data_IF_946573806929
#
_entry.id   IF_946573806929
#
_cell.length_a   1.000
_cell.length_b   1.000
_cell.length_c   1.000
_cell.angle_alpha   90.00
_cell.angle_beta   90.00
_cell.angle_gamma   90.00
#
_symmetry.space_group_name_H-M   'P 1'
#
loop_
_entity.id
_entity.type
_entity.pdbx_description
1 polymer ?
#
# COMPACT_ATOMS: atom_id res chain seq x y z
N UNK A 1 -39.68 -51.12 -0.74
CA UNK A 1 -39.27 -49.56 -1.45
C UNK A 1 -38.84 -48.46 -0.16
N UNK A 2 -37.81 -48.24 0.25
CA UNK A 2 -37.03 -47.55 0.94
C UNK A 2 -37.70 -46.07 1.06
N UNK A 3 -38.78 -45.28 1.49
CA UNK A 3 -39.06 -43.51 1.26
C UNK A 3 -38.26 -42.84 1.80
N UNK A 4 -37.07 -42.43 1.34
CA UNK A 4 -36.30 -41.23 1.65
C UNK A 4 -36.92 -39.83 1.30
N UNK A 5 -37.39 -39.71 2.78
CA UNK A 5 -38.09 -38.40 2.97
C UNK A 5 -36.85 -37.06 2.03
N UNK A 6 -36.87 -36.32 1.31
CA UNK A 6 -36.27 -35.55 1.17
C UNK A 6 -36.11 -34.11 2.28
N UNK A 7 -35.40 -33.61 3.20
CA UNK A 7 -34.89 -32.00 3.25
C UNK A 7 -35.37 -31.09 3.06
N UNK A 8 -36.04 -30.23 3.69
CA UNK A 8 -36.92 -29.65 3.41
C UNK A 8 -35.69 -28.19 4.01
N UNK A 9 -34.92 -27.29 2.66
CA UNK A 9 -33.78 -26.83 2.96
C UNK A 9 -34.28 -24.99 3.83
N UNK A 10 -35.13 -24.98 3.51
CA UNK A 10 -36.23 -23.52 3.80
C UNK A 10 -36.13 -23.34 5.32
N UNK A 11 -36.76 -24.55 5.75
CA UNK A 11 -36.96 -24.73 7.51
C UNK A 11 -35.43 -25.25 8.75
N UNK A 12 -33.94 -24.67 7.74
CA UNK A 12 -33.16 -24.97 8.27
C UNK A 12 -33.14 -24.31 10.36
N UNK A 13 -32.81 -25.59 10.83
CA UNK A 13 -32.96 -25.26 12.11
C UNK A 13 -31.90 -24.42 12.59
N UNK A 14 -31.89 -23.89 13.76
CA UNK A 14 -30.72 -22.90 14.85
C UNK A 14 -29.47 -23.74 14.83
N UNK A 15 -29.46 -24.83 15.32
CA UNK A 15 -27.86 -25.83 15.25
C UNK A 15 -27.69 -26.06 14.21
N UNK A 16 -27.66 -26.26 12.86
CA UNK A 16 -27.41 -26.70 11.57
C UNK A 16 -26.85 -25.38 11.04
N UNK A 17 -27.60 -24.16 11.15
CA UNK A 17 -26.71 -22.39 10.74
C UNK A 17 -25.13 -22.58 11.06
N UNK A 18 -24.99 -23.27 12.66
CA UNK A 18 -23.81 -22.93 13.53
C UNK A 18 -22.80 -23.95 12.45
N UNK A 19 -21.56 -23.65 11.83
CA UNK A 19 -20.71 -24.17 10.84
C UNK A 19 -20.13 -25.49 11.74
N UNK A 20 -20.16 -26.52 11.79
CA UNK A 20 -19.99 -27.45 12.70
C UNK A 20 -18.10 -27.84 12.13
N UNK A 21 -17.60 -28.69 13.02
CA UNK A 21 -15.78 -29.08 12.59
C UNK A 21 -16.10 -30.22 10.80
N UNK A 22 -16.89 -30.18 10.87
CA UNK A 22 -17.35 -31.54 9.43
C UNK A 22 -17.35 -30.09 8.43
N UNK A 23 -18.13 -29.36 8.51
CA UNK A 23 -18.49 -28.28 8.16
C UNK A 23 -17.37 -27.39 7.15
N UNK A 24 -16.31 -27.13 8.62
CA UNK A 24 -15.39 -26.46 8.39
C UNK A 24 -14.08 -27.21 7.76
N UNK A 25 -14.12 -28.29 7.41
CA UNK A 25 -13.32 -29.63 7.05
C UNK A 25 -13.51 -29.40 5.64
N UNK A 26 -14.82 -29.51 5.43
CA UNK A 26 -15.21 -29.30 4.01
C UNK A 26 -15.03 -28.01 3.03
N UNK A 27 -15.72 -26.68 4.02
CA UNK A 27 -15.17 -25.55 3.63
C UNK A 27 -13.44 -25.23 3.55
N UNK A 28 -12.90 -26.04 4.45
CA UNK A 28 -11.38 -25.77 4.30
C UNK A 28 -10.29 -26.82 3.25
N UNK A 29 -11.59 -27.75 2.94
CA UNK A 29 -11.00 -28.68 1.27
C UNK A 29 -11.66 -27.76 0.13
N UNK A 30 -12.76 -27.39 0.28
CA UNK A 30 -13.75 -26.36 -1.11
C UNK A 30 -12.81 -25.25 -1.32
N UNK A 31 -12.41 -24.41 -0.53
CA UNK A 31 -11.49 -23.48 -0.71
C UNK A 31 -10.01 -22.94 -0.28
N UNK A 32 -9.55 -24.34 -0.76
CA UNK A 32 -7.94 -24.43 0.06
C UNK A 32 -7.11 -23.39 -0.88
N UNK A 33 -6.67 -22.97 0.54
CA UNK A 33 -6.85 -21.70 0.07
C UNK A 33 -6.42 -20.36 1.21
N UNK A 34 -5.61 -19.68 1.13
CA UNK A 34 -5.20 -18.14 1.85
C UNK A 34 -6.91 -17.63 1.47
N UNK A 35 -7.45 -16.79 2.36
CA UNK A 35 -8.63 -16.09 2.33
C UNK A 35 -8.07 -14.76 2.29
N UNK A 36 -8.51 -13.84 1.25
CA UNK A 36 -7.59 -12.29 0.98
C UNK A 36 -8.70 -11.75 0.83
N UNK A 37 -8.27 -10.38 1.07
CA UNK A 37 -9.17 -9.17 1.44
C UNK A 37 -8.06 -8.47 0.45
N UNK A 38 -8.79 -8.46 -1.15
CA UNK A 38 -8.51 -7.27 -1.95
C UNK A 38 -8.85 -6.56 -2.08
N UNK A 39 -8.38 -4.86 -2.74
CA UNK A 39 -8.30 -3.73 -2.97
C UNK A 39 -8.45 -3.46 -4.72
N UNK A 40 -8.13 -4.28 -5.31
CA UNK A 40 -9.05 -4.14 -6.86
C UNK A 40 -10.32 -3.16 -7.20
N UNK A 41 -9.65 -2.20 -8.08
CA UNK A 41 -11.07 -1.51 -7.98
C UNK A 41 -11.73 -0.46 -7.08
N UNK A 42 -10.90 -0.17 -6.23
CA UNK A 42 -11.21 1.09 -5.33
C UNK A 42 -12.16 0.54 -3.76
N UNK A 43 -12.36 -0.67 -4.17
CA UNK A 43 -13.48 -1.45 -3.40
C UNK A 43 -13.01 -2.93 -2.39
N UNK A 44 -13.20 -2.95 -1.26
CA UNK A 44 -12.88 -4.28 -0.50
C UNK A 44 -13.49 -5.50 -1.18
N UNK A 45 -13.29 -6.67 -1.31
CA UNK A 45 -13.67 -7.99 -1.98
C UNK A 45 -12.73 -8.84 -1.32
N UNK A 46 -13.45 -9.95 -0.84
CA UNK A 46 -13.32 -10.89 -0.13
C UNK A 46 -13.46 -12.41 -1.12
N UNK A 47 -12.33 -12.57 -1.37
CA UNK A 47 -11.62 -13.34 -1.95
C UNK A 47 -11.42 -14.98 -1.18
N UNK A 48 -11.98 -16.50 -1.46
CA UNK A 48 -11.92 -17.40 -0.98
C UNK A 48 -11.24 -18.18 -2.53
N UNK A 49 -10.18 -19.57 -2.25
CA UNK A 49 -10.37 -20.55 -3.40
C UNK A 49 -10.32 -19.87 -5.19
N UNK A 50 -9.47 -18.39 -4.69
CA UNK A 50 -9.21 -17.60 -6.13
C UNK A 50 -10.45 -17.10 -6.24
N UNK A 51 -11.75 -17.06 -6.30
CA UNK A 51 -13.13 -16.63 -6.28
C UNK A 51 -13.44 -15.22 -5.52
N UNK A 52 -13.73 -14.26 -6.05
CA UNK A 52 -14.38 -13.09 -5.58
C UNK A 52 -16.03 -13.80 -4.86
N UNK A 53 -16.25 -13.92 -3.47
CA UNK A 53 -17.29 -14.35 -2.87
C UNK A 53 -18.12 -13.62 -2.60
N UNK A 54 -17.37 -12.37 -2.35
CA UNK A 54 -17.76 -10.92 -1.96
C UNK A 54 -17.46 -9.39 -2.21
N UNK A 55 -18.30 -8.78 -2.10
CA UNK A 55 -17.45 -7.16 -2.05
C UNK A 55 -18.15 -6.49 -0.86
N UNK A 56 -17.51 -5.31 -0.51
CA UNK A 56 -18.08 -4.12 0.66
C UNK A 56 -17.88 -3.09 -0.28
N UNK A 57 -19.10 -1.80 -0.28
CA UNK A 57 -19.44 -1.01 -0.88
C UNK A 57 -18.40 0.21 0.02
N UNK A 58 -18.71 0.21 0.98
CA UNK A 58 -18.09 0.88 1.77
C UNK A 58 -16.61 1.57 1.43
N UNK A 59 -15.97 2.61 1.52
CA UNK A 59 -15.14 2.61 0.73
C UNK A 59 -13.72 2.96 2.17
N UNK A 60 -14.48 2.12 3.59
CA UNK A 60 -13.53 1.82 4.45
C UNK A 60 -13.93 0.48 5.23
N UNK A 61 -13.27 -0.27 5.86
CA UNK A 61 -13.47 -1.26 6.53
C UNK A 61 -12.71 -1.31 7.92
N UNK A 62 -13.38 -1.63 9.43
CA UNK A 62 -13.08 -1.65 10.53
C UNK A 62 -12.24 -3.28 10.52
N UNK A 63 -11.02 -3.34 10.89
CA UNK A 63 -10.26 -4.31 10.93
C UNK A 63 -9.25 -4.27 12.56
N UNK A 64 -8.95 -5.60 12.82
CA UNK A 64 -7.70 -5.95 13.85
C UNK A 64 -6.56 -6.78 13.01
N UNK A 65 -5.19 -6.02 13.56
CA UNK A 65 -4.00 -6.40 12.42
C UNK A 65 -3.60 -7.32 13.47
N UNK A 66 -3.65 -9.17 13.34
CA UNK A 66 -3.28 -9.88 13.95
C UNK A 66 -2.09 -10.51 14.42
N UNK A 67 -1.67 -10.28 12.46
CA UNK A 67 0.13 -10.76 11.76
C UNK A 67 0.43 -9.71 10.91
N UNK A 68 1.85 -9.65 10.84
CA UNK A 68 2.16 -9.11 9.73
C UNK A 68 3.63 -9.26 9.40
N UNK A 69 3.71 -9.60 8.34
CA UNK A 69 5.18 -10.13 7.49
C UNK A 69 6.11 -9.39 8.02
N UNK A 70 7.25 -9.91 8.81
CA UNK A 70 8.22 -8.52 8.93
C UNK A 70 9.07 -8.19 8.14
N UNK A 71 9.35 -8.57 7.07
CA UNK A 71 9.48 -7.42 5.71
C UNK A 71 8.87 -7.17 4.60
N UNK A 72 9.11 -6.19 3.82
CA UNK A 72 8.21 -6.01 2.71
C UNK A 72 9.03 -6.64 1.52
N UNK A 73 8.15 -7.41 0.91
CA UNK A 73 7.87 -8.37 -0.19
C UNK A 73 8.25 -8.03 -1.27
N UNK A 74 8.53 -8.30 -2.11
CA UNK A 74 9.01 -7.80 -3.51
C UNK A 74 8.35 -8.66 -4.63
N UNK A 75 7.07 -8.04 -5.82
CA UNK A 75 6.58 -8.38 -6.94
C UNK A 75 7.15 -8.13 -8.47
N UNK A 76 7.63 -8.60 -9.20
CA UNK A 76 7.65 -8.10 -10.16
C UNK A 76 6.87 -8.76 -11.61
N UNK A 77 5.90 -8.33 -12.19
CA UNK A 77 5.23 -8.73 -13.59
C UNK A 77 6.25 -8.06 -14.72
N UNK A 78 6.84 -9.18 -16.16
CA UNK A 78 7.30 -8.02 -17.48
C UNK A 78 6.08 -7.70 -17.75
N UNK A 79 5.10 -8.62 -17.81
CA UNK A 79 3.93 -8.27 -18.74
C UNK A 79 3.15 -6.48 -18.19
N UNK A 80 2.25 -6.28 -19.00
CA UNK A 80 1.45 -4.83 -18.30
C UNK A 80 0.27 -5.87 -17.99
N UNK A 81 -0.42 -5.13 -16.70
CA UNK A 81 -0.86 -5.69 -16.32
C UNK A 81 -2.57 -5.83 -17.17
N UNK A 82 -3.38 -6.72 -17.34
CA UNK A 82 -4.47 -6.58 -18.10
C UNK A 82 -5.19 -7.37 -16.93
N UNK A 83 -6.48 -6.84 -16.77
CA UNK A 83 -7.94 -6.90 -16.26
C UNK A 83 -8.53 -7.94 -16.45
N UNK A 84 -8.41 -8.72 -17.67
CA UNK A 84 -9.45 -9.78 -17.96
C UNK A 84 -8.99 -10.95 -18.27
N UNK A 85 -6.75 -11.03 -18.52
CA UNK A 85 -5.95 -11.87 -18.40
C UNK A 85 -6.42 -12.99 -17.42
N UNK A 86 -6.41 -14.09 -17.67
CA UNK A 86 -6.24 -15.23 -16.22
C UNK A 86 -4.91 -14.77 -15.40
N UNK A 87 -5.25 -15.33 -13.98
CA UNK A 87 -4.16 -14.82 -13.02
C UNK A 87 -3.11 -15.97 -12.94
N UNK A 88 -1.50 -14.92 -13.51
CA UNK A 88 -0.61 -15.58 -14.12
C UNK A 88 0.35 -15.50 -12.79
N UNK A 89 1.38 -16.21 -12.35
CA UNK A 89 2.48 -15.92 -11.08
C UNK A 89 3.06 -14.91 -11.59
N UNK A 90 4.07 -13.95 -11.11
CA UNK A 90 4.28 -12.96 -11.35
C UNK A 90 6.18 -13.55 -12.00
N UNK A 91 6.53 -12.93 -12.96
CA UNK A 91 8.17 -13.44 -13.13
C UNK A 91 9.13 -13.45 -12.46
N UNK A 92 9.23 -13.01 -11.35
CA UNK A 92 9.87 -12.74 -10.10
C UNK A 92 9.41 -12.02 -8.98
N UNK A 93 9.55 -12.57 -7.97
CA UNK A 93 8.79 -12.06 -6.24
C UNK A 93 10.24 -12.77 -5.55
N UNK A 94 9.75 -12.09 -4.47
CA UNK A 94 10.88 -12.35 -3.08
C UNK A 94 9.60 -12.20 -2.21
N UNK A 95 10.04 -13.12 -0.84
CA UNK A 95 9.10 -12.71 0.73
C UNK A 95 9.84 -12.18 0.88
N UNK A 96 10.77 -12.21 1.38
CA UNK A 96 11.93 -10.90 2.39
C UNK A 96 12.28 -9.83 1.83
N UNK A 97 12.10 -9.30 0.41
CA UNK A 97 12.46 -7.96 0.04
C UNK A 97 14.39 -8.19 -0.38
N UNK A 98 14.73 -9.23 0.38
CA UNK A 98 15.99 -9.18 0.27
C UNK A 98 16.66 -9.75 -1.25
N UNK A 99 16.60 -10.93 -1.09
CA UNK A 99 16.57 -12.13 -2.40
C UNK A 99 15.35 -12.61 -3.12
N UNK A 100 15.37 -12.63 -5.20
CA UNK A 100 14.18 -13.99 -4.69
C UNK A 100 14.03 -15.24 -4.71
N UNK A 101 12.61 -15.34 -4.70
CA UNK A 101 12.85 -16.72 -4.05
C UNK A 101 13.35 -17.55 -4.59
N UNK A 102 13.57 -18.78 -4.32
CA UNK A 102 14.26 -20.23 -5.28
C UNK A 102 13.33 -20.53 -6.28
N UNK A 103 12.37 -20.36 -6.29
CA UNK A 103 11.04 -20.74 -7.45
C UNK A 103 10.51 -20.08 -8.32
N UNK A 104 11.35 -18.51 -7.99
CA UNK A 104 10.93 -17.01 -9.27
C UNK A 104 10.99 -18.03 -10.67
N UNK A 105 10.43 -17.55 -11.83
CA UNK A 105 10.64 -18.15 -13.00
C UNK A 105 11.93 -17.43 -13.60
N UNK A 106 11.67 -16.21 -13.60
CA UNK A 106 12.69 -15.10 -14.41
C UNK A 106 13.58 -14.15 -13.34
N UNK A 107 14.36 -14.68 -12.23
CA UNK A 107 15.00 -13.67 -11.16
C UNK A 107 15.97 -12.57 -12.46
N UNK A 108 15.71 -11.67 -11.64
CA UNK A 108 16.36 -10.07 -12.59
C UNK A 108 17.87 -10.10 -12.32
N UNK A 109 17.74 -10.19 -10.99
CA UNK A 109 18.97 -9.85 -10.15
C UNK A 109 19.14 -10.86 -9.03
N UNK A 110 20.90 -11.10 -8.22
CA UNK A 110 21.03 -12.01 -7.09
C UNK A 110 20.63 -11.55 -5.88
N UNK A 111 20.15 -10.48 -5.62
CA UNK A 111 19.35 -9.37 -4.99
C UNK A 111 18.50 -8.54 -4.82
N UNK A 112 17.89 -8.16 -4.20
CA UNK A 112 16.24 -7.24 -4.99
C UNK A 112 16.90 -5.93 -4.54
N UNK A 113 17.80 -5.34 -4.05
CA UNK A 113 18.49 -4.05 -3.52
C UNK A 113 19.21 -3.32 -5.17
N UNK A 114 20.44 -4.19 -5.43
CA UNK A 114 20.59 -3.99 -6.41
C UNK A 114 19.76 -3.96 -8.17
N UNK A 115 18.85 -5.06 -7.90
CA UNK A 115 18.26 -5.01 -9.05
C UNK A 115 18.10 -4.42 -9.98
N UNK A 116 17.96 -3.81 -11.59
CA UNK A 116 17.69 -3.01 -11.90
C UNK A 116 16.45 -2.50 -12.15
N UNK A 117 15.10 -3.69 -11.95
CA UNK A 117 13.77 -3.71 -11.99
C UNK A 117 13.21 -2.70 -10.81
N UNK A 118 14.24 -2.67 -9.55
CA UNK A 118 14.14 -1.43 -8.13
C UNK A 118 14.07 -0.10 -8.65
N UNK A 119 15.16 0.38 -9.52
CA UNK A 119 15.07 1.69 -9.75
C UNK A 119 14.19 2.35 -10.37
N UNK A 120 14.23 4.12 -9.84
CA UNK A 120 13.34 4.74 -10.34
C UNK A 120 12.77 5.14 -11.40
N UNK A 121 11.86 5.27 -12.02
CA UNK A 121 11.61 5.03 -13.77
C UNK A 121 11.58 3.75 -14.38
N UNK A 122 11.65 2.56 -13.72
CA UNK A 122 12.28 1.21 -14.20
C UNK A 122 10.80 0.95 -14.70
N UNK A 123 9.25 1.15 -14.46
CA UNK A 123 8.19 0.92 -14.34
C UNK A 123 7.28 1.58 -15.29
N UNK A 124 5.95 1.99 -14.59
CA UNK A 124 5.44 3.10 -15.66
C UNK A 124 6.10 4.44 -15.33
N UNK A 125 5.85 5.36 -15.93
CA UNK A 125 6.34 6.74 -15.29
C UNK A 125 7.64 6.46 -14.20
N UNK A 126 7.14 7.10 -13.04
CA UNK A 126 7.74 7.16 -12.51
C UNK A 126 8.26 5.78 -11.39
N UNK A 127 7.64 4.88 -11.80
CA UNK A 127 7.26 3.79 -10.35
C UNK A 127 8.42 2.73 -10.98
N UNK A 128 8.75 1.85 -9.92
CA UNK A 128 9.62 0.90 -9.73
C UNK A 128 9.29 -0.35 -10.26
N UNK A 129 8.89 -0.97 -11.19
CA UNK A 129 8.77 -2.15 -12.00
C UNK A 129 8.15 -3.31 -10.82
N UNK A 130 9.29 -3.35 -10.13
CA UNK A 130 9.76 -4.50 -9.05
C UNK A 130 9.03 -3.92 -7.87
N UNK A 131 7.35 -3.89 -7.54
CA UNK A 131 6.56 -3.70 -6.84
C UNK A 131 6.94 -3.94 -5.04
N UNK A 132 7.17 -3.00 -4.20
CA UNK A 132 6.75 -3.45 -3.05
C UNK A 132 5.43 -3.74 -2.53
N UNK A 133 5.33 -4.88 -1.58
CA UNK A 133 4.08 -5.77 -1.20
C UNK A 133 4.43 -5.60 0.51
N UNK A 134 3.62 -5.22 1.23
CA UNK A 134 3.29 -5.80 2.46
C UNK A 134 2.29 -6.50 2.54
N UNK A 135 2.55 -7.45 3.24
CA UNK A 135 1.44 -8.70 3.81
C UNK A 135 1.29 -8.45 5.37
N UNK A 136 0.04 -8.58 5.38
CA UNK A 136 -0.61 -8.43 7.27
C UNK A 136 -1.93 -9.22 7.12
N UNK A 137 -2.02 -10.27 7.93
CA UNK A 137 -2.93 -10.80 8.66
C UNK A 137 -3.78 -10.20 9.18
N UNK A 138 -5.31 -10.02 8.94
CA UNK A 138 -6.33 -9.33 9.55
C UNK A 138 -7.79 -9.73 9.76
N UNK A 139 -8.98 -9.58 10.76
CA UNK A 139 -9.81 -10.16 10.88
C UNK A 139 -10.74 -9.11 11.16
N UNK A 140 -11.93 -9.39 10.99
CA UNK A 140 -13.10 -8.29 10.96
C UNK A 140 -13.18 -7.16 12.52
N UNK A 141 -13.53 -6.46 12.35
CA UNK A 141 -13.80 -5.77 14.06
C UNK A 141 -14.73 -6.55 14.65
N UNK A 142 -16.01 -6.56 13.80
CA UNK A 142 -17.18 -7.32 14.09
C UNK A 142 -17.41 -8.68 14.51
N UNK A 143 -16.00 -9.65 13.88
CA UNK A 143 -15.74 -10.85 13.83
C UNK A 143 -14.62 -11.20 14.14
N UNK A 144 -13.95 -10.89 15.21
CA UNK A 144 -12.63 -11.42 15.67
C UNK A 144 -12.36 -12.56 15.61
N UNK A 145 -12.73 -13.09 16.19
CA UNK A 145 -12.85 -14.93 16.22
C UNK A 145 -13.22 -15.72 14.78
N UNK A 146 -13.44 -14.67 14.35
CA UNK A 146 -13.63 -15.40 12.53
C UNK A 146 -12.59 -15.94 11.75
N UNK A 147 -12.27 -15.55 10.78
CA UNK A 147 -11.26 -16.07 9.50
C UNK A 147 -10.25 -14.91 9.34
N UNK A 148 -9.14 -15.64 9.71
CA UNK A 148 -7.95 -15.03 9.46
C UNK A 148 -7.39 -14.34 7.72
N UNK A 149 -7.69 -13.25 7.38
CA UNK A 149 -7.73 -12.90 6.16
C UNK A 149 -6.56 -12.20 6.03
N UNK A 150 -5.51 -12.49 4.54
CA UNK A 150 -4.38 -11.61 4.05
C UNK A 150 -5.21 -10.37 3.03
N UNK A 151 -4.18 -9.38 3.84
CA UNK A 151 -4.56 -8.16 3.38
C UNK A 151 -3.44 -7.47 2.62
N UNK A 152 -2.83 -7.75 1.17
CA UNK A 152 -1.68 -7.20 0.14
C UNK A 152 -1.66 -6.12 0.46
N UNK A 153 -1.31 -4.80 0.61
CA UNK A 153 -0.51 -3.30 0.88
C UNK A 153 0.67 -3.09 -0.19
N UNK A 154 -0.06 -1.95 -0.97
CA UNK A 154 0.97 -1.48 -1.99
C UNK A 154 1.70 -0.56 -1.61
N UNK A 155 3.19 -0.28 -1.87
CA UNK A 155 4.11 0.78 -1.83
C UNK A 155 3.37 2.22 -1.20
N UNK A 156 1.86 2.52 -1.83
CA UNK A 156 1.44 3.98 -1.84
C UNK A 156 0.82 3.88 -0.71
N UNK A 157 0.07 2.75 0.25
CA UNK A 157 -0.15 2.33 1.00
C UNK A 157 0.70 2.07 2.66
N UNK A 158 1.76 2.08 2.22
CA UNK A 158 2.93 1.64 3.41
C UNK A 158 3.97 2.46 3.58
N UNK A 159 4.15 3.51 2.56
CA UNK A 159 5.25 4.58 2.65
C UNK A 159 4.77 5.99 2.16
N UNK A 160 5.54 6.85 2.63
CA UNK A 160 4.95 8.43 2.10
C UNK A 160 3.82 8.57 3.19
N UNK A 161 3.64 9.90 2.79
CA UNK A 161 2.46 10.71 3.36
C UNK A 161 1.14 9.88 3.39
N UNK A 162 0.21 10.16 4.41
CA UNK A 162 -1.11 10.10 4.27
C UNK A 162 -2.38 10.99 3.98
N UNK A 163 -3.44 10.53 3.73
CA UNK A 163 -4.24 11.82 3.37
C UNK A 163 -5.25 12.47 5.00
N UNK A 164 -5.59 13.51 4.91
CA UNK A 164 -6.68 13.59 5.82
C UNK A 164 -7.84 13.10 6.08
N UNK A 165 -8.29 12.42 4.42
CA UNK A 165 -9.56 11.71 4.42
C UNK A 165 -9.11 10.40 5.24
N UNK A 166 -8.57 9.31 4.43
CA UNK A 166 -7.67 8.03 4.75
C UNK A 166 -7.22 7.90 6.09
N UNK A 167 -6.51 8.49 6.50
CA UNK A 167 -5.47 8.81 7.17
C UNK A 167 -4.17 8.57 6.97
N UNK A 168 -3.31 8.21 7.96
CA UNK A 168 -1.66 7.54 8.09
C UNK A 168 -1.71 7.04 6.85
N UNK A 169 -0.36 6.43 6.15
CA UNK A 169 -0.11 5.37 5.43
C UNK A 169 0.83 3.81 6.71
N UNK A 170 0.54 2.87 6.87
CA UNK A 170 0.96 1.87 7.83
C UNK A 170 2.01 2.20 8.52
N UNK A 171 3.31 2.71 7.86
CA UNK A 171 4.47 3.37 8.89
C UNK A 171 4.30 4.68 9.42
N UNK A 172 3.37 5.17 8.89
CA UNK A 172 3.11 6.48 9.69
C UNK A 172 2.31 6.21 11.16
N UNK A 173 1.01 5.05 10.76
CA UNK A 173 0.17 4.93 11.54
C UNK A 173 1.29 4.24 13.00
N UNK A 174 1.55 2.93 12.36
CA UNK A 174 2.74 2.28 13.22
C UNK A 174 3.79 3.12 14.29
N UNK A 175 4.41 4.03 13.72
CA UNK A 175 5.16 5.36 13.80
C UNK A 175 4.50 6.02 15.37
N UNK A 176 3.39 6.03 14.76
CA UNK A 176 2.05 6.78 16.18
C UNK A 176 2.01 6.26 17.09
N UNK A 177 2.10 5.08 16.98
CA UNK A 177 1.58 3.78 18.09
C UNK A 177 2.87 3.52 18.83
N UNK A 178 3.60 3.25 18.60
CA UNK A 178 5.13 2.93 18.68
C UNK A 178 6.02 4.37 19.69
N UNK A 179 5.58 5.36 19.18
CA UNK A 179 5.53 6.78 19.88
C UNK A 179 4.66 6.94 21.52
N UNK A 180 3.71 5.72 21.72
CA UNK A 180 3.16 6.02 22.72
C UNK A 180 3.08 5.10 23.30
N UNK A 181 3.84 3.98 22.86
CA UNK A 181 4.24 2.28 23.41
C UNK A 181 2.78 1.22 22.97
N UNK A 182 1.58 1.89 22.44
CA UNK A 182 0.82 1.06 21.70
C UNK A 182 1.28 -0.19 21.11
N UNK A 183 0.22 -0.94 21.26
CA UNK A 183 -0.01 -2.22 20.05
C UNK A 183 -0.42 -2.30 19.27
N UNK A 184 -0.50 -2.14 17.93
CA UNK A 184 -1.48 -2.19 16.54
C UNK A 184 -2.74 -3.32 16.96
N UNK A 185 -2.40 -4.28 17.36
CA UNK A 185 -3.24 -5.28 17.90
C UNK A 185 -4.60 -5.29 18.81
N UNK A 186 -3.77 -4.10 19.51
CA UNK A 186 -4.94 -3.51 20.76
C UNK A 186 -5.85 -2.60 20.25
N UNK A 187 -6.46 -2.73 18.78
CA UNK A 187 -7.04 -1.75 18.47
C UNK A 187 -7.90 -1.77 16.88
N UNK A 188 -9.17 -1.45 17.07
CA UNK A 188 -9.34 -1.82 16.02
C UNK A 188 -9.20 -0.54 14.87
N UNK A 189 -8.55 -1.03 13.66
CA UNK A 189 -7.83 -0.24 12.87
C UNK A 189 -8.95 0.13 11.44
N UNK A 190 -9.61 0.98 11.51
CA UNK A 190 -10.00 1.84 9.70
C UNK A 190 -9.32 1.82 9.06
N UNK A 191 -9.45 0.93 8.21
CA UNK A 191 -8.50 0.91 6.86
C UNK A 191 -9.58 1.48 5.68
N UNK A 192 -9.05 2.61 5.08
CA UNK A 192 -10.02 3.56 3.96
C UNK A 192 -9.20 3.67 2.81
N UNK A 193 -9.95 4.21 1.90
CA UNK A 193 -9.36 4.48 0.46
C UNK A 193 -9.20 5.94 0.35
N UNK A 194 -7.97 6.04 0.04
CA UNK A 194 -7.73 7.72 -0.26
C UNK A 194 -8.34 7.83 -1.70
N UNK A 195 -9.24 8.86 -1.54
CA UNK A 195 -9.96 9.18 -2.66
C UNK A 195 -9.15 10.40 -3.66
N UNK A 196 -8.05 11.27 -3.14
CA UNK A 196 -7.70 12.24 -3.82
C UNK A 196 -6.89 11.21 -4.78
N UNK A 197 -6.50 9.92 -5.05
CA UNK A 197 -5.60 9.11 -6.33
C UNK A 197 -6.27 8.20 -6.57
N UNK A 198 -6.05 8.05 -8.09
CA UNK A 198 -6.54 7.05 -8.62
C UNK A 198 -6.22 5.41 -8.13
N UNK A 199 -4.83 5.61 -8.03
CA UNK A 199 -4.48 4.10 -7.17
C UNK A 199 -5.07 3.56 -6.17
N UNK A 200 -5.36 2.71 -6.28
CA UNK A 200 -6.18 2.11 -4.61
C UNK A 200 -4.86 1.96 -3.45
N UNK A 201 -5.17 2.81 -3.00
CA UNK A 201 -4.00 3.31 -1.59
C UNK A 201 -5.08 3.56 -0.51
N UNK A 202 -4.73 2.58 0.79
CA UNK A 202 -5.63 3.16 2.24
C UNK A 202 -4.32 3.79 2.91
N UNK A 203 -4.94 4.42 3.35
CA UNK A 203 -4.88 5.02 4.86
C UNK A 203 -5.96 4.34 6.15
N UNK A 204 -4.76 4.46 7.04
CA UNK A 204 -5.07 3.73 8.35
C UNK A 204 -5.47 4.90 9.83
N UNK A 205 -6.53 4.51 9.59
CA UNK A 205 -7.03 5.18 11.57
C UNK A 205 -7.10 4.48 12.90
N UNK A 206 -7.27 5.02 14.03
CA UNK A 206 -7.29 4.28 15.28
C UNK A 206 -8.97 4.55 15.43
N UNK A 207 -9.61 3.76 15.63
CA UNK A 207 -10.86 4.20 16.08
C UNK A 207 -11.21 3.83 17.21
N UNK A 208 -10.52 3.15 17.76
CA UNK A 208 -11.07 2.07 19.33
C UNK A 208 -9.98 0.81 19.71
N UNK A 209 -10.35 0.93 21.33
CA UNK A 209 -9.65 -0.19 21.79
C UNK A 209 -10.78 -1.36 21.86
N UNK A 210 -9.65 -2.30 21.77
CA UNK A 210 -10.21 -3.70 21.88
C UNK A 210 -10.46 -3.81 23.76
N UNK A 211 -11.64 -4.85 24.12
CA UNK A 211 -11.37 -5.48 25.48
C UNK A 211 -10.29 -6.07 25.65
N UNK A 212 -10.04 -6.76 26.97
CA UNK A 212 -9.28 -8.05 27.50
C UNK A 212 -9.36 -9.05 26.19
N UNK A 213 -10.80 -9.55 26.63
CA UNK A 213 -10.85 -11.04 25.68
C UNK A 213 -10.95 -10.36 24.49
N UNK A 214 -10.71 -9.77 23.28
CA UNK A 214 -10.96 -9.77 22.41
C UNK A 214 -9.60 -9.36 21.87
N UNK A 215 -8.59 -8.80 22.76
CA UNK A 215 -6.94 -8.88 22.22
C UNK A 215 -6.76 -10.23 22.53
N UNK A 216 -6.39 -10.86 23.69
CA UNK A 216 -6.69 -11.89 23.95
C UNK A 216 -7.24 -13.42 22.42
N UNK A 217 -7.86 -12.56 22.16
CA UNK A 217 -8.16 -13.45 20.46
C UNK A 217 -7.42 -13.27 19.60
N UNK A 218 -7.41 -12.07 19.12
CA UNK A 218 -6.55 -11.45 18.38
C UNK A 218 -4.80 -11.72 18.76
N UNK A 219 -4.25 -11.91 19.62
CA UNK A 219 -2.98 -12.45 19.71
C UNK A 219 -2.75 -14.24 19.34
N UNK A 220 -4.19 -14.90 19.72
CA UNK A 220 -4.59 -16.01 19.50
C UNK A 220 -4.18 -16.34 17.74
N UNK A 221 -5.19 -15.36 17.02
CA UNK A 221 -5.42 -15.43 15.89
C UNK A 221 -4.36 -15.48 14.65
N UNK A 222 -3.27 -14.46 15.69
CA UNK A 222 -2.31 -14.13 15.32
C UNK A 222 -1.07 -15.16 15.09
N UNK A 223 -1.09 -16.31 15.83
CA UNK A 223 -0.27 -17.77 16.16
C UNK A 223 -0.97 -18.50 15.42
N UNK A 224 -1.86 -18.48 14.65
CA UNK A 224 -3.06 -19.36 14.04
C UNK A 224 -1.82 -19.92 12.69
N UNK A 225 -1.83 -20.86 12.22
CA UNK A 225 -1.30 -21.55 10.83
C UNK A 225 -1.96 -20.59 9.66
N UNK A 226 -3.16 -20.01 10.12
CA UNK A 226 -3.88 -19.01 9.05
C UNK A 226 -3.12 -17.95 8.74
N UNK A 227 -2.73 -16.92 10.04
CA UNK A 227 -2.24 -16.15 9.68
C UNK A 227 -0.61 -16.00 9.13
N UNK A 228 -0.18 -17.39 9.82
CA UNK A 228 1.52 -17.55 9.41
C UNK A 228 1.18 -17.95 8.09
N UNK A 229 0.41 -18.26 7.16
CA UNK A 229 0.22 -18.68 5.81
C UNK A 229 0.01 -17.08 4.44
N UNK A 230 -0.76 -16.52 5.75
CA UNK A 230 -1.55 -15.15 5.02
C UNK A 230 0.05 -14.30 4.94
N UNK A 231 1.16 -14.41 5.97
CA UNK A 231 1.58 -13.05 5.88
C UNK A 231 2.98 -14.18 5.50
N UNK A 232 3.36 -15.06 4.73
CA UNK A 232 4.61 -16.31 4.30
C UNK A 232 4.43 -16.17 2.75
N UNK A 233 2.57 -16.80 2.41
CA UNK A 233 2.76 -16.97 0.79
C UNK A 233 2.34 -16.23 0.47
N UNK A 234 2.32 -15.94 -1.25
CA UNK A 234 2.28 -14.97 -2.20
C UNK A 234 0.75 -14.88 -2.72
N UNK A 235 0.01 -13.97 -2.97
CA UNK A 235 -1.23 -13.84 -3.67
C UNK A 235 -1.48 -14.70 -4.79
N UNK A 236 -0.59 -15.67 -5.55
CA UNK A 236 -0.60 -16.26 -6.79
C UNK A 236 -0.73 -17.70 -5.86
N UNK A 237 0.35 -18.05 -5.49
CA UNK A 237 0.14 -18.97 -3.90
C UNK A 237 -1.01 -19.42 -3.69
N UNK A 238 -1.50 -18.47 -3.06
CA UNK A 238 -2.89 -18.04 -2.25
C UNK A 238 -4.37 -18.58 -3.30
N UNK A 239 -4.23 -18.05 -4.56
CA UNK A 239 -5.13 -18.32 -5.89
C UNK A 239 -4.49 -19.44 -6.42
N UNK A 240 -4.27 -20.27 -6.06
CA UNK A 240 -3.54 -21.87 -6.50
C UNK A 240 -2.98 -21.81 -8.01
N UNK A 241 -1.89 -20.41 -8.21
CA UNK A 241 -1.36 -20.44 -9.53
C UNK A 241 -0.16 -21.23 -9.53
N UNK A 242 0.44 -21.99 -10.15
CA UNK A 242 1.90 -22.61 -10.19
C UNK A 242 2.56 -21.95 -11.04
N UNK A 243 3.99 -21.35 -10.56
CA UNK A 243 4.95 -20.28 -11.06
C UNK A 243 5.84 -21.10 -12.16
N UNK A 244 5.30 -22.41 -12.72
CA UNK A 244 6.17 -22.58 -13.74
C UNK A 244 7.56 -22.71 -13.16
N UNK A 245 8.49 -23.73 -13.99
CA UNK A 245 9.81 -24.04 -14.05
C UNK A 245 11.24 -22.76 -13.83
N UNK A 246 11.74 -22.80 -13.07
CA UNK A 246 12.60 -21.81 -13.00
C UNK A 246 13.70 -21.73 -13.58
N UNK A 247 14.14 -20.86 -14.53
CA UNK A 247 14.86 -20.23 -15.70
C UNK A 247 15.89 -19.89 -14.84
N UNK A 248 17.15 -20.33 -15.35
CA UNK A 248 18.32 -19.46 -14.86
C UNK A 248 18.48 -18.04 -15.02
N UNK A 249 19.33 -17.61 -13.99
CA UNK A 249 19.57 -15.74 -14.19
C UNK A 249 20.50 -15.76 -15.45
N UNK A 250 20.11 -14.82 -16.44
CA UNK A 250 20.78 -14.74 -17.84
C UNK A 250 22.27 -13.88 -16.93
N UNK A 251 23.25 -15.06 -17.07
CA UNK A 251 24.46 -14.52 -16.75
C UNK A 251 25.53 -13.94 -18.26
N UNK A 252 24.96 -12.15 -17.90
CA UNK A 252 25.07 -11.18 -18.96
C UNK A 252 25.62 -10.04 -18.62
N UNK A 253 26.96 -9.59 -18.52
CA UNK A 253 27.21 -8.26 -18.84
C UNK A 253 25.97 -7.22 -19.07
N UNK A 254 25.73 -6.10 -18.53
CA UNK A 254 24.98 -5.18 -18.91
C UNK A 254 25.05 -4.81 -20.57
N UNK A 255 24.59 -4.93 -21.06
CA UNK A 255 24.91 -4.10 -22.75
C UNK A 255 24.96 -2.72 -22.26
N UNK A 256 26.52 -2.80 -22.66
CA UNK A 256 26.95 -0.85 -23.02
C UNK A 256 26.42 -0.22 -24.28
N UNK A 257 25.46 0.73 -23.73
CA UNK A 257 24.25 1.27 -24.74
C UNK A 257 25.56 1.80 -25.06
N UNK A 258 25.59 1.24 -26.92
CA UNK A 258 26.51 1.80 -27.97
C UNK A 258 26.03 3.38 -28.33
N UNK A 259 27.54 3.88 -27.66
CA UNK A 259 27.04 6.03 -27.99
C UNK A 259 27.03 5.81 -29.80
N UNK A 260 25.85 6.72 -29.87
CA UNK A 260 25.61 6.81 -31.34
C UNK A 260 26.68 7.82 -31.57
N UNK A 261 28.08 7.44 -32.50
CA UNK A 261 28.91 8.40 -32.38
C UNK A 261 28.41 9.97 -33.05
N UNK A 262 28.89 11.13 -32.59
CA UNK A 262 29.00 12.15 -33.06
C UNK A 262 30.22 12.33 -34.55
N UNK A 263 29.87 12.95 -35.61
CA UNK A 263 30.49 13.62 -36.35
C UNK A 263 30.63 14.58 -36.34
N UNK A 264 32.00 15.40 -35.74
CA UNK A 264 32.17 16.58 -36.18
C UNK A 264 32.89 17.58 -37.31
N UNK A 265 32.22 18.92 -37.14
CA UNK A 265 33.57 19.84 -37.64
C UNK A 265 33.29 19.37 -39.42
N UNK A 266 32.93 20.42 -40.12
CA UNK A 266 33.43 20.97 -41.38
C UNK A 266 32.82 22.67 -41.44
N UNK A 267 33.71 23.31 -41.95
CA UNK A 267 33.27 24.76 -42.20
C UNK A 267 34.66 25.56 -43.33
N UNK A 268 34.09 26.50 -43.47
CA UNK A 268 33.56 27.58 -43.56
C UNK A 268 32.77 28.50 -45.11
N UNK A 269 31.86 29.15 -45.00
CA UNK A 269 32.04 30.80 -45.94
C UNK A 269 31.47 30.71 -47.18
N UNK A 270 31.03 31.42 -47.91
CA UNK A 270 30.74 32.74 -47.46
C UNK A 270 29.35 33.19 -48.30
N UNK A 271 28.93 34.55 -47.36
CA UNK A 271 27.77 35.14 -48.01
C UNK A 271 28.12 36.62 -48.83
N UNK A 272 26.63 36.91 -49.53
CA UNK A 272 26.01 37.70 -48.90
C UNK A 272 24.60 37.68 -49.53
N UNK A 273 23.34 38.73 -49.22
CA UNK A 273 23.32 39.94 -48.47
C UNK A 273 22.25 40.13 -48.13
N UNK A 274 21.65 41.43 -47.57
CA UNK A 274 20.46 42.07 -46.48
C UNK A 274 19.54 42.33 -46.72
N UNK A 275 18.54 42.74 -46.07
CA UNK A 275 18.29 43.60 -45.72
C UNK A 275 17.25 43.68 -44.73
N UNK A 276 17.44 44.60 -43.57
CA UNK A 276 16.98 46.07 -42.69
C UNK A 276 15.66 45.90 -42.53
N UNK A 277 15.06 46.15 -41.37
CA UNK A 277 15.03 47.41 -40.43
C UNK A 277 14.52 46.95 -38.88
N UNK A 278 15.12 46.85 -37.68
CA UNK A 278 15.65 47.97 -36.70
C UNK A 278 14.51 48.90 -35.69
N UNK A 279 15.07 48.78 -34.02
CA UNK A 279 14.66 48.93 -33.06
C UNK A 279 13.40 49.40 -32.75
N UNK A 280 12.73 50.00 -31.63
CA UNK A 280 13.63 49.69 -30.22
C UNK A 280 11.89 50.29 -29.05
N UNK A 281 12.33 49.29 -28.22
CA UNK A 281 11.46 49.92 -27.29
C UNK A 281 11.26 51.48 -26.13
N UNK A 282 10.31 51.56 -25.69
CA UNK A 282 9.73 52.74 -24.44
C UNK A 282 8.71 52.01 -23.82
N UNK A 283 8.53 52.18 -22.51
CA UNK A 283 7.39 52.17 -21.53
C UNK A 283 6.94 54.19 -20.69
N UNK A 284 5.83 53.70 -20.70
CA UNK A 284 4.76 54.99 -19.83
C UNK A 284 3.67 54.42 -19.78
N UNK A 285 2.84 54.83 -18.86
CA UNK A 285 1.34 55.04 -18.90
C UNK A 285 0.74 56.19 -18.36
N UNK A 286 -0.25 56.90 -18.64
CA UNK A 286 -1.44 56.47 -17.39
C UNK A 286 -2.69 56.76 -18.08
N UNK A 287 -3.81 56.18 -16.88
CA UNK A 287 -5.07 56.77 -16.47
C UNK A 287 -6.08 57.10 -16.95
N UNK A 288 -7.59 56.75 -17.20
CA UNK A 288 -8.56 57.05 -16.78
C UNK A 288 -9.92 56.06 -16.98
N UNK A 289 -11.47 55.88 -16.33
CA UNK A 289 -11.76 56.52 -15.48
C UNK A 289 -13.39 55.89 -15.05
N UNK A 290 -14.20 56.10 -13.80
CA UNK A 290 -14.84 55.47 -13.62
C UNK A 290 -14.98 54.14 -12.99
N UNK A 291 -15.55 54.17 -11.56
CA UNK A 291 -16.83 54.63 -10.56
C UNK A 291 -17.83 54.29 -10.56
N UNK A 292 -18.14 54.06 -8.79
CA UNK A 292 -18.02 53.99 -7.64
C UNK A 292 -18.60 53.40 -7.12
N UNK A 293 -18.87 53.06 -5.96
CA UNK A 293 -18.74 53.41 -4.50
C UNK A 293 -19.24 52.48 -3.42
N UNK A 294 -17.79 52.47 -2.64
CA UNK A 294 -17.34 52.87 -1.70
C UNK A 294 -18.55 52.93 0.13
N UNK A 295 -18.69 51.58 0.50
CA UNK A 295 -18.74 51.92 2.45
C UNK A 295 -17.81 51.24 2.79
N UNK A 296 -16.84 51.67 4.12
CA UNK A 296 -16.44 50.79 5.16
C UNK A 296 -16.77 51.36 6.60
N UNK A 297 -16.65 51.33 7.92
CA UNK A 297 -15.19 51.31 8.28
C UNK A 297 -14.93 50.54 9.52
N UNK A 298 -14.16 51.16 10.16
CA UNK A 298 -13.52 50.58 11.67
C UNK A 298 -12.93 49.26 11.78
N UNK A 299 -11.66 49.54 11.81
CA UNK A 299 -10.68 48.30 12.61
C UNK A 299 -10.79 48.31 14.11
N UNK A 300 -10.61 46.88 14.87
CA UNK A 300 -10.68 46.95 16.35
C UNK A 300 -9.49 46.89 16.40
N UNK A 301 -8.91 46.97 17.86
CA UNK A 301 -7.24 46.39 18.23
C UNK A 301 -7.40 44.97 18.54
N UNK A 302 -6.28 43.91 18.30
CA UNK A 302 -5.95 43.23 18.82
C UNK A 302 -5.44 43.65 20.38
N UNK A 303 -5.23 43.05 21.31
CA UNK A 303 -4.53 43.18 22.76
C UNK A 303 -3.52 42.42 22.63
N UNK A 304 -2.44 42.39 23.64
CA UNK A 304 -1.54 41.66 23.67
C UNK A 304 -1.89 40.64 25.05
N UNK A 305 -1.63 38.93 24.87
CA UNK A 305 -1.34 38.29 25.56
C UNK A 305 0.11 37.60 25.77
N UNK A 306 0.81 38.21 26.24
CA UNK A 306 2.29 37.75 25.91
C UNK A 306 1.78 36.67 27.08
N UNK A 307 2.83 35.36 26.97
CA UNK A 307 3.10 34.38 27.70
C UNK A 307 4.05 33.45 27.97
N UNK A 308 5.31 33.49 28.71
CA UNK A 308 6.78 32.93 28.22
C UNK A 308 6.82 31.57 28.55
N UNK A 309 7.90 31.06 27.92
CA UNK A 309 8.21 29.22 28.39
C UNK A 309 8.78 29.34 29.58
N UNK A 310 7.97 27.99 30.60
CA UNK A 310 8.62 27.75 31.90
C UNK A 310 10.02 27.76 31.74
N UNK A 311 10.62 28.19 33.05
CA UNK A 311 12.45 28.21 33.58
C UNK A 311 12.64 26.50 33.70
N UNK A 312 12.00 25.72 33.29
CA UNK A 312 11.99 23.81 33.82
C UNK A 312 12.65 23.45 32.53
N UNK A 313 12.78 24.01 31.64
CA UNK A 313 12.60 23.93 29.89
C UNK A 313 14.02 24.04 29.68
N UNK A 314 14.63 25.13 30.57
CA UNK A 314 16.02 25.67 30.16
C UNK A 314 16.99 25.09 30.92
N UNK A 315 16.47 24.53 31.86
CA UNK A 315 17.64 23.99 33.08
C UNK A 315 18.21 22.39 32.40
N UNK A 316 17.03 21.87 31.80
CA UNK A 316 17.25 20.43 31.70
C UNK A 316 18.10 20.17 29.88
N UNK A 317 18.15 21.08 29.30
CA UNK A 317 18.95 21.72 28.23
C UNK A 317 20.14 22.17 28.23
N UNK A 318 20.90 21.94 29.43
CA UNK A 318 22.25 22.36 30.75
C UNK A 318 23.34 20.90 30.55
N UNK A 319 22.09 20.17 30.90
CA UNK A 319 23.12 19.10 31.63
C UNK A 319 23.95 18.20 30.89
N UNK A 320 23.25 18.26 29.36
CA UNK A 320 23.57 17.07 28.57
C UNK A 320 25.16 18.05 27.28
N UNK A 321 25.41 19.57 27.91
CA UNK A 321 26.15 20.21 27.06
C UNK A 321 27.80 19.83 27.93
N UNK A 322 27.87 19.24 28.60
CA UNK A 322 29.52 19.17 29.44
C UNK A 322 29.69 17.70 29.46
N UNK A 323 29.76 16.56 28.54
CA UNK A 323 30.03 15.53 28.67
C UNK A 323 30.93 14.85 27.26
N UNK A 324 31.95 16.05 26.99
CA UNK A 324 32.66 15.76 25.23
C UNK A 324 33.52 16.53 25.76
N UNK A 325 35.20 15.95 25.98
CA UNK A 325 36.35 16.64 26.00
C UNK A 325 37.53 15.65 26.77
#
# INVERSE_FOLDING_TARGET
MSNIVPIDFNAVPAFAKNKSAVAKALDDTLNSGIKRLSIKGGTFRYIAGGQEIGKIEDRFIDLVLVNAAPHVSRTLYLKTFDSNAKAEAPDCWSVDGVKPDPKARNKQHDNCLGCPKNQKGSGQGESRACRYNQRLAVVLANDIAGEVLQLQLPATSLFGEGSKEAGATLQGYYKALAARSIDPAALITRARFDTDVESPKLGFTAMGWLTQEQYDTAVRQGQSEQALRAITMTVFEADGVDAGAAVPLPSGTPPVMSQAAAPAAAAPSPAPAATTIVRKAKETAPVAADGTENVEPVVRKATDVTNAPSEKIAALLAEFADDDS
#
